data_IF_617862233805
#
_entry.id   IF_617862233805
#
_cell.length_a   1.000
_cell.length_b   1.000
_cell.length_c   1.000
_cell.angle_alpha   90.00
_cell.angle_beta   90.00
_cell.angle_gamma   90.00
#
_symmetry.space_group_name_H-M   'P 1'
#
loop_
_entity.id
_entity.type
_entity.pdbx_description
1 polymer ?
#
# COMPACT_ATOMS: atom_id res chain seq x y z
N UNK A 1 -5.94 13.29 19.31
CA UNK A 1 -5.43 14.14 17.72
C UNK A 1 -3.67 13.43 17.60
N UNK A 2 -2.82 12.76 17.08
CA UNK A 2 -2.20 11.97 17.49
C UNK A 2 -1.13 12.93 16.10
N UNK A 3 0.10 13.00 16.12
CA UNK A 3 0.90 14.34 15.17
C UNK A 3 0.87 13.39 13.85
N UNK A 4 0.42 14.33 12.77
CA UNK A 4 0.59 14.37 11.51
C UNK A 4 2.23 14.04 11.08
N UNK A 5 2.99 13.01 10.22
CA UNK A 5 4.33 12.92 10.08
C UNK A 5 4.27 13.71 8.90
N UNK A 6 5.22 14.99 9.40
CA UNK A 6 5.47 16.35 8.11
C UNK A 6 6.54 15.24 7.38
N UNK A 7 6.23 15.57 5.81
CA UNK A 7 7.48 15.03 5.27
C UNK A 7 9.05 15.56 5.83
N UNK A 8 9.52 14.79 5.65
CA UNK A 8 10.70 15.25 6.97
C UNK A 8 11.41 16.79 6.51
N UNK A 9 11.39 17.65 5.23
CA UNK A 9 12.33 18.34 5.22
C UNK A 9 11.28 19.50 4.25
N UNK A 10 9.84 19.51 4.13
CA UNK A 10 9.35 20.72 4.11
C UNK A 10 10.11 22.24 4.76
N UNK A 11 10.29 23.36 4.50
CA UNK A 11 11.20 24.46 5.13
C UNK A 11 10.52 24.39 6.44
N UNK A 12 11.62 24.21 7.38
CA UNK A 12 10.98 24.40 8.56
C UNK A 12 10.18 25.86 8.97
N UNK A 13 9.69 26.98 8.07
CA UNK A 13 9.30 27.77 8.75
C UNK A 13 7.91 28.21 8.40
N UNK A 14 7.23 26.59 7.09
CA UNK A 14 6.05 27.19 7.30
C UNK A 14 4.97 25.66 6.88
N UNK A 15 3.78 25.80 7.93
CA UNK A 15 2.58 24.60 7.51
C UNK A 15 2.35 24.65 6.09
N UNK A 16 2.10 23.51 5.59
CA UNK A 16 1.37 23.59 3.91
C UNK A 16 0.17 24.01 3.80
N UNK A 17 0.20 25.05 3.50
CA UNK A 17 -1.15 26.38 2.94
C UNK A 17 -0.92 27.73 3.39
N UNK A 18 0.07 27.88 4.46
CA UNK A 18 0.80 29.33 4.77
C UNK A 18 1.01 30.29 3.46
N UNK A 19 0.63 31.70 3.95
CA UNK A 19 1.06 32.59 2.91
C UNK A 19 2.37 32.65 3.06
N UNK A 20 2.89 33.17 1.99
CA UNK A 20 4.07 33.75 1.72
C UNK A 20 4.02 35.48 2.24
N UNK A 21 5.07 35.67 3.18
CA UNK A 21 4.60 37.18 3.86
C UNK A 21 6.35 37.44 4.29
N UNK A 22 6.98 38.39 4.92
CA UNK A 22 7.70 38.77 5.76
C UNK A 22 8.54 37.97 6.38
N UNK A 23 7.42 37.07 7.10
CA UNK A 23 7.98 35.54 8.45
C UNK A 23 7.94 34.21 7.15
N UNK A 24 7.75 34.46 5.60
CA UNK A 24 7.76 33.34 5.21
C UNK A 24 7.97 34.08 3.51
N UNK A 25 9.31 34.36 3.24
CA UNK A 25 10.07 34.59 1.97
C UNK A 25 9.71 33.81 0.72
N UNK A 26 9.55 34.22 -0.10
CA UNK A 26 9.51 33.26 -1.38
C UNK A 26 11.22 32.84 -1.71
N UNK A 27 11.31 31.67 -1.46
CA UNK A 27 12.97 30.93 -1.84
C UNK A 27 13.29 31.95 -3.54
N UNK A 28 14.92 31.94 -3.14
CA UNK A 28 15.45 32.34 -4.38
C UNK A 28 15.64 30.80 -5.39
N UNK A 29 16.12 31.68 -6.52
CA UNK A 29 16.10 30.05 -7.39
C UNK A 29 17.44 29.11 -7.08
N UNK A 30 19.01 29.63 -6.44
CA UNK A 30 20.15 29.25 -5.91
C UNK A 30 19.43 28.28 -4.77
N UNK A 31 18.48 28.74 -3.91
CA UNK A 31 18.06 27.65 -2.64
C UNK A 31 17.46 26.80 -2.93
N UNK A 32 16.18 27.46 -4.37
CA UNK A 32 15.39 25.88 -4.73
C UNK A 32 15.94 24.87 -5.16
N UNK A 33 17.06 25.19 -6.02
CA UNK A 33 17.61 24.07 -6.38
C UNK A 33 18.48 23.34 -5.90
N UNK A 34 19.07 23.71 -4.51
CA UNK A 34 19.82 23.42 -3.75
C UNK A 34 18.84 22.11 -2.72
N UNK A 35 17.66 22.97 -2.86
CA UNK A 35 16.57 21.83 -2.23
C UNK A 35 16.22 20.45 -3.07
N UNK A 36 15.70 20.83 -4.68
CA UNK A 36 15.68 19.59 -5.12
C UNK A 36 16.78 18.72 -5.30
N UNK A 37 18.20 19.39 -5.27
CA UNK A 37 19.11 18.19 -5.23
C UNK A 37 19.20 17.51 -4.13
N UNK A 38 19.12 17.93 -2.84
CA UNK A 38 18.53 17.23 -1.68
C UNK A 38 17.39 16.26 -1.42
N UNK A 39 16.48 16.65 -2.16
CA UNK A 39 14.87 15.73 -2.47
C UNK A 39 15.22 14.56 -3.09
N UNK A 40 16.16 14.54 -4.34
CA UNK A 40 16.22 13.69 -4.93
C UNK A 40 17.78 12.82 -4.40
N UNK A 41 18.08 13.15 -3.47
CA UNK A 41 19.44 12.28 -2.90
C UNK A 41 18.28 11.87 -1.79
N UNK A 42 17.59 12.48 -1.04
CA UNK A 42 16.63 12.14 0.40
C UNK A 42 15.50 10.42 -0.50
N UNK A 43 15.07 10.88 -1.62
CA UNK A 43 14.13 9.88 -2.31
C UNK A 43 14.75 8.88 -3.03
N UNK A 44 16.25 9.12 -3.66
CA UNK A 44 17.00 7.82 -3.99
C UNK A 44 17.27 7.25 -2.37
N UNK A 45 18.20 7.69 -1.55
CA UNK A 45 18.17 6.68 -0.60
C UNK A 45 17.12 6.22 0.40
N UNK A 46 15.88 6.67 -0.37
CA UNK A 46 14.57 5.91 0.73
C UNK A 46 14.34 4.97 -0.57
N UNK A 47 14.39 4.77 -1.61
CA UNK A 47 14.47 3.98 -2.69
C UNK A 47 14.91 2.71 -2.46
N UNK A 48 16.77 2.68 -2.25
CA UNK A 48 17.16 2.19 -2.44
C UNK A 48 16.96 1.27 -0.90
N UNK A 49 17.13 1.93 0.12
CA UNK A 49 16.88 1.49 1.66
C UNK A 49 15.22 0.26 1.64
N UNK A 50 14.14 0.76 0.98
CA UNK A 50 13.05 0.35 0.29
C UNK A 50 13.39 -1.18 0.26
N UNK A 51 14.12 -0.91 -1.13
CA UNK A 51 14.60 -1.93 -2.17
C UNK A 51 15.40 -2.88 -1.08
N UNK A 52 16.11 -2.64 -0.88
CA UNK A 52 17.02 -3.10 0.53
C UNK A 52 16.00 -4.39 1.70
N UNK A 53 15.36 -3.76 2.25
CA UNK A 53 14.26 -4.49 2.88
C UNK A 53 13.42 -5.38 1.86
N UNK A 54 12.63 -5.17 0.98
CA UNK A 54 12.15 -5.98 0.30
C UNK A 54 13.06 -7.12 -0.19
N UNK A 55 14.06 -6.60 -0.43
CA UNK A 55 15.28 -7.98 -0.56
C UNK A 55 14.71 -9.27 0.23
N UNK A 56 15.36 -8.31 1.93
CA UNK A 56 15.59 -8.79 2.91
C UNK A 56 13.82 -9.57 3.39
N UNK A 57 12.90 -9.13 3.38
CA UNK A 57 11.40 -9.75 3.38
C UNK A 57 10.59 -10.85 2.37
N UNK A 58 11.71 -10.84 0.88
CA UNK A 58 11.05 -11.34 0.29
C UNK A 58 11.96 -12.87 0.45
N UNK A 59 13.33 -12.83 1.43
CA UNK A 59 14.24 -13.80 1.55
C UNK A 59 13.73 -14.68 2.97
N UNK A 60 12.97 -14.15 3.88
CA UNK A 60 12.14 -14.22 5.20
C UNK A 60 10.69 -14.90 4.62
N UNK A 61 10.33 -14.39 3.25
CA UNK A 61 9.00 -15.03 2.83
C UNK A 61 7.55 -14.77 3.63
N UNK A 62 7.72 -13.25 3.73
CA UNK A 62 6.88 -12.72 4.60
C UNK A 62 5.97 -11.76 3.55
N UNK A 63 5.77 -11.42 2.40
CA UNK A 63 5.60 -10.64 1.63
C UNK A 63 5.29 -10.82 -0.14
N UNK A 64 4.48 -11.55 -0.50
CA UNK A 64 4.18 -11.93 -1.58
C UNK A 64 3.88 -10.94 -2.69
N UNK A 65 4.13 -10.14 -3.61
CA UNK A 65 3.40 -9.36 -4.32
C UNK A 65 2.20 -9.92 -4.97
N UNK A 66 0.62 -9.58 -4.88
CA UNK A 66 -0.73 -10.04 -5.63
C UNK A 66 -0.39 -9.86 -6.61
N UNK A 67 -0.53 -11.53 -7.41
CA UNK A 67 -0.63 -11.69 -8.96
C UNK A 67 -1.74 -12.07 -9.01
N UNK A 68 -2.17 -11.15 -9.71
CA UNK A 68 -3.89 -10.93 -10.76
C UNK A 68 -4.20 -12.48 -10.94
N UNK A 69 -5.29 -12.54 -10.69
CA UNK A 69 -5.93 -14.05 -10.80
C UNK A 69 -6.04 -14.10 -12.87
N UNK A 70 -5.81 -15.24 -13.00
CA UNK A 70 -5.80 -15.61 -14.70
C UNK A 70 -7.12 -15.37 -14.58
N UNK A 71 -7.98 -14.84 -16.01
CA UNK A 71 -9.34 -14.73 -16.52
C UNK A 71 -9.71 -16.53 -16.24
N UNK A 72 -11.02 -16.80 -15.73
CA UNK A 72 -11.42 -18.26 -16.69
C UNK A 72 -11.05 -18.48 -17.96
N UNK A 73 -11.33 -19.60 -18.03
CA UNK A 73 -11.53 -20.47 -19.45
C UNK A 73 -12.39 -20.15 -20.13
N UNK A 74 -12.75 -20.04 -21.07
CA UNK A 74 -13.72 -20.21 -22.12
C UNK A 74 -15.18 -20.85 -21.72
N UNK A 75 -15.74 -20.30 -21.07
CA UNK A 75 -16.93 -21.25 -21.22
C UNK A 75 -17.45 -21.08 -19.49
N UNK A 76 -16.97 -20.54 -18.14
CA UNK A 76 -17.44 -20.00 -17.08
C UNK A 76 -18.13 -18.81 -16.79
N UNK A 77 -18.20 -17.56 -18.00
CA UNK A 77 -18.91 -16.82 -17.74
C UNK A 77 -20.08 -16.59 -18.32
N UNK A 78 -21.10 -15.69 -17.71
CA UNK A 78 -21.89 -15.72 -18.65
C UNK A 78 -22.59 -14.45 -18.44
N UNK A 79 -23.09 -13.99 -19.87
CA UNK A 79 -23.71 -12.21 -19.75
C UNK A 79 -25.16 -12.06 -19.22
N UNK A 80 -25.04 -11.26 -18.36
CA UNK A 80 -26.06 -11.21 -17.39
C UNK A 80 -26.71 -9.47 -17.19
N UNK A 81 -27.72 -9.27 -17.53
CA UNK A 81 -28.09 -7.59 -17.71
C UNK A 81 -28.19 -7.58 -15.98
N UNK A 82 -27.03 -6.46 -15.61
CA UNK A 82 -27.59 -5.71 -14.29
C UNK A 82 -28.86 -5.06 -13.70
N UNK A 83 -29.43 -5.58 -13.05
CA UNK A 83 -30.78 -5.01 -12.44
C UNK A 83 -30.96 -3.59 -12.32
N UNK A 84 -29.75 -2.80 -11.51
CA UNK A 84 -29.80 -1.58 -11.57
C UNK A 84 -29.75 -0.50 -12.71
N UNK A 85 -28.55 -1.02 -13.30
CA UNK A 85 -27.94 -0.27 -14.64
C UNK A 85 -28.76 -0.28 -16.38
N UNK A 86 -29.17 -1.72 -16.02
CA UNK A 86 -29.82 -2.65 -17.45
C UNK A 86 -28.31 -2.65 -18.51
N UNK A 87 -27.32 -2.41 -17.55
CA UNK A 87 -26.27 -3.04 -18.42
C UNK A 87 -25.55 -4.53 -18.85
N UNK A 88 -25.35 -4.79 -19.81
CA UNK A 88 -24.86 -6.14 -20.05
C UNK A 88 -23.65 -6.28 -19.21
N UNK A 89 -22.98 -7.39 -18.61
CA UNK A 89 -21.95 -7.50 -17.27
C UNK A 89 -21.64 -9.04 -17.61
N UNK A 90 -20.73 -9.69 -17.80
CA UNK A 90 -20.00 -10.72 -18.05
C UNK A 90 -19.82 -11.16 -16.36
N UNK A 91 -20.19 -12.53 -15.97
CA UNK A 91 -20.66 -12.47 -15.23
C UNK A 91 -19.72 -13.97 -14.41
N UNK A 92 -18.91 -14.87 -13.54
CA UNK A 92 -18.25 -15.94 -13.62
C UNK A 92 -18.94 -16.30 -12.30
N UNK A 93 -19.09 -18.12 -13.32
CA UNK A 93 -19.57 -19.12 -12.28
C UNK A 93 -18.58 -19.22 -11.14
N UNK A 94 -18.83 -19.33 -9.77
CA UNK A 94 -18.16 -19.54 -8.49
C UNK A 94 -17.71 -21.21 -8.78
N UNK A 95 -16.11 -20.88 -8.24
CA UNK A 95 -15.55 -22.30 -8.44
C UNK A 95 -15.11 -22.60 -6.82
N UNK A 96 -14.57 -23.73 -6.19
CA UNK A 96 -14.21 -24.14 -4.88
C UNK A 96 -13.23 -23.25 -4.55
N UNK A 97 -12.02 -22.87 -5.50
CA UNK A 97 -11.24 -21.75 -5.28
C UNK A 97 -11.19 -20.18 -4.56
N UNK A 98 -12.43 -19.92 -5.17
CA UNK A 98 -13.13 -18.45 -4.55
C UNK A 98 -13.78 -18.78 -3.11
N UNK A 99 -14.02 -20.21 -2.54
CA UNK A 99 -14.11 -20.42 -1.20
C UNK A 99 -13.32 -20.38 -0.25
N UNK A 100 -11.91 -20.45 -0.85
CA UNK A 100 -10.91 -20.59 -0.30
C UNK A 100 -10.81 -19.42 0.83
N UNK A 101 -10.70 -18.30 0.01
CA UNK A 101 -10.48 -16.61 0.88
C UNK A 101 -11.65 -17.12 2.11
N UNK A 102 -13.18 -17.36 1.65
CA UNK A 102 -13.74 -17.57 3.33
C UNK A 102 -13.57 -18.17 4.19
N UNK A 103 -13.03 -19.48 3.94
CA UNK A 103 -12.28 -20.66 4.60
C UNK A 103 -11.16 -20.11 5.35
N UNK A 104 -9.95 -19.28 4.76
CA UNK A 104 -9.27 -18.98 5.24
C UNK A 104 -8.70 -17.14 4.94
N UNK A 105 -9.63 -16.34 5.57
CA UNK A 105 -9.01 -15.49 5.54
C UNK A 105 -7.39 -14.63 6.11
N UNK A 106 -7.19 -14.16 5.07
CA UNK A 106 -5.67 -13.59 5.08
C UNK A 106 -6.00 -11.96 5.69
N UNK A 107 -6.08 -11.84 7.05
CA UNK A 107 -6.30 -10.81 7.79
C UNK A 107 -4.85 -10.17 7.52
N UNK A 108 -4.48 -9.35 6.89
CA UNK A 108 -3.57 -8.24 7.22
C UNK A 108 -3.71 -6.92 7.81
N UNK A 109 -3.73 -7.01 9.29
CA UNK A 109 -3.68 -5.79 10.21
C UNK A 109 -2.91 -4.85 9.86
N UNK A 110 -2.94 -3.73 9.53
CA UNK A 110 -2.15 -2.79 9.25
C UNK A 110 -1.69 -1.93 10.70
N UNK A 111 -0.79 -2.22 10.90
CA UNK A 111 0.30 -2.18 12.16
C UNK A 111 -0.79 -1.33 13.28
N UNK A 112 -0.50 -2.57 14.62
CA UNK A 112 -0.56 -2.04 15.77
C UNK A 112 -0.10 -0.92 15.97
N UNK A 113 -0.56 0.59 15.76
CA UNK A 113 -0.09 1.53 16.83
C UNK A 113 -0.16 1.42 18.05
N UNK A 114 -0.31 -0.09 18.92
CA UNK A 114 -1.25 0.12 20.33
C UNK A 114 0.27 -0.83 21.15
N UNK A 115 1.13 -1.08 20.09
CA UNK A 115 2.59 -1.59 21.26
C UNK A 115 1.88 -3.15 21.60
N UNK A 116 0.86 -3.82 21.42
CA UNK A 116 0.68 -4.87 21.69
C UNK A 116 1.32 -6.06 20.01
N UNK A 117 1.62 -7.18 21.26
CA UNK A 117 1.98 -8.92 20.24
C UNK A 117 0.79 -9.15 19.35
N UNK A 118 1.88 -8.88 17.79
CA UNK A 118 1.17 -9.50 16.91
C UNK A 118 0.91 -11.12 16.89
N UNK A 119 0.45 -12.33 17.76
CA UNK A 119 0.46 -13.27 17.44
C UNK A 119 -0.14 -13.87 15.78
N UNK A 120 0.63 -14.30 15.04
CA UNK A 120 -0.03 -14.83 13.61
C UNK A 120 0.27 -16.29 14.50
N UNK A 121 -1.13 -17.05 14.63
CA UNK A 121 -0.97 -18.45 14.66
C UNK A 121 -1.39 -19.13 13.50
N UNK A 122 -0.56 -19.23 12.76
CA UNK A 122 -0.58 -20.44 12.00
C UNK A 122 -1.41 -21.96 12.02
N UNK A 123 -1.71 -22.61 11.11
CA UNK A 123 -1.71 -24.33 10.94
C UNK A 123 -1.56 -25.17 11.99
N UNK A 124 -2.74 -25.97 12.32
CA UNK A 124 -2.60 -26.91 11.89
C UNK A 124 -1.77 -28.50 13.71
N UNK A 125 -2.32 -28.53 14.55
CA UNK A 125 -2.13 -29.82 14.79
C UNK A 125 -3.43 -31.04 15.09
N UNK A 126 -2.51 -32.02 14.00
CA UNK A 126 -3.48 -33.49 14.52
C UNK A 126 -2.62 -34.12 15.82
N UNK A 127 -3.60 -35.12 15.99
CA UNK A 127 -3.81 -36.77 16.95
C UNK A 127 -4.86 -36.00 18.16
N UNK A 128 -5.10 -37.28 18.76
CA UNK A 128 -5.42 -38.70 18.47
C UNK A 128 -6.18 -38.92 19.34
#
# INVERSE_FOLDING_TARGET
>A
MGPHTSGVDSPKNHRVGEHYGTHNPVPTIQKFLEHLEKDKQDRKAHEEAVTAREKEEDARGEAKPHKPRKRPGKGKTRMVTDPTTGREIEVEDQDADSMEVVKNPKLVVPNANLGKPTVSIQHGLTLS
#
